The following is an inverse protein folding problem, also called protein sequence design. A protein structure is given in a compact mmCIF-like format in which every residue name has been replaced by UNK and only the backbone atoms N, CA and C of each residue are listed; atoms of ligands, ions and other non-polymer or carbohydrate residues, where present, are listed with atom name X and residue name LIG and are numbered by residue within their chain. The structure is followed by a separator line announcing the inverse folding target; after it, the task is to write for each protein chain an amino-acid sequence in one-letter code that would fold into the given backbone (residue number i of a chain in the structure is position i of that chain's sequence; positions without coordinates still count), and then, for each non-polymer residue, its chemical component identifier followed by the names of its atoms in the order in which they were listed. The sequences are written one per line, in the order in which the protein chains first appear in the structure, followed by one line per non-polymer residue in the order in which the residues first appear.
data_IF_885009815357
#
_entry.id   IF_885009815357
#
_cell.length_a   1.000
_cell.length_b   1.000
_cell.length_c   1.000
_cell.angle_alpha   90.00
_cell.angle_beta   90.00
_cell.angle_gamma   90.00
#
_symmetry.space_group_name_H-M   'P 1'
#
loop_
_entity.id
_entity.type
_entity.pdbx_description
1 polymer ?
#
# COMPACT_ATOMS: atom_id res chain seq x y z
N UNK A 1 -51.95 55.60 0.32
CA UNK A 1 -51.16 55.32 -0.46
C UNK A 1 -49.78 55.14 0.27
N UNK A 2 -49.53 54.03 0.83
CA UNK A 2 -48.48 54.20 1.78
C UNK A 2 -47.56 52.92 1.07
N UNK A 3 -46.56 52.63 0.86
CA UNK A 3 -45.75 51.60 0.38
C UNK A 3 -44.74 50.72 1.76
N UNK A 4 -45.60 49.97 2.08
CA UNK A 4 -44.39 48.83 3.40
C UNK A 4 -42.81 48.93 2.42
N UNK A 5 -41.59 48.68 2.75
CA UNK A 5 -40.71 48.29 2.54
C UNK A 5 -40.58 46.54 2.71
N UNK A 6 -40.12 45.46 2.01
CA UNK A 6 -39.78 44.39 2.09
C UNK A 6 -38.47 44.16 2.60
N UNK A 7 -37.76 43.34 3.64
CA UNK A 7 -36.69 43.04 4.16
C UNK A 7 -36.05 42.14 3.08
N UNK A 8 -34.44 42.68 2.81
CA UNK A 8 -34.03 41.55 2.36
C UNK A 8 -33.63 40.96 2.75
N UNK A 9 -33.39 39.61 2.63
CA UNK A 9 -33.13 37.84 3.27
C UNK A 9 -31.63 38.08 2.60
N UNK A 10 -30.86 37.70 3.45
CA UNK A 10 -29.17 37.24 3.29
C UNK A 10 -29.35 35.91 3.53
N UNK A 11 -29.01 35.19 2.24
CA UNK A 11 -28.96 33.87 2.55
C UNK A 11 -27.33 33.82 2.91
N UNK A 12 -27.04 33.46 4.32
CA UNK A 12 -25.86 33.00 4.74
C UNK A 12 -25.24 31.79 4.17
N UNK A 13 -24.47 31.77 3.00
CA UNK A 13 -23.43 30.26 2.86
C UNK A 13 -22.77 30.21 4.07
N UNK A 14 -23.16 29.19 5.48
CA UNK A 14 -22.08 28.56 6.00
C UNK A 14 -21.32 27.65 5.28
N UNK A 15 -20.01 27.64 4.54
CA UNK A 15 -19.04 26.74 4.48
C UNK A 15 -18.98 26.18 5.23
N UNK A 16 -18.74 24.71 5.95
CA UNK A 16 -18.96 23.56 7.00
C UNK A 16 -17.65 23.48 6.49
N UNK A 17 -17.09 23.80 6.93
CA UNK A 17 -15.08 23.30 7.43
C UNK A 17 -15.46 21.82 8.28
N UNK A 18 -14.49 21.04 7.76
CA UNK A 18 -14.50 19.81 8.43
C UNK A 18 -13.98 19.87 9.68
N UNK A 19 -14.91 19.69 10.86
CA UNK A 19 -14.58 19.30 12.45
C UNK A 19 -13.51 18.60 12.41
N UNK A 20 -12.05 18.45 12.85
CA UNK A 20 -11.60 17.52 13.68
C UNK A 20 -12.22 17.35 14.79
N UNK A 21 -12.90 15.71 15.04
CA UNK A 21 -13.41 15.19 15.63
C UNK A 21 -12.42 14.56 17.06
N UNK A 22 -12.12 15.24 17.71
CA UNK A 22 -11.29 14.91 18.72
C UNK A 22 -11.81 14.39 19.65
N UNK A 23 -11.48 13.42 20.80
CA UNK A 23 -12.09 12.49 21.63
C UNK A 23 -13.24 13.77 22.42
N UNK A 24 -14.21 13.45 23.56
CA UNK A 24 -14.72 14.20 24.37
C UNK A 24 -13.58 14.15 25.58
N UNK A 25 -13.07 15.52 25.74
CA UNK A 25 -12.80 15.41 27.31
C UNK A 25 -10.75 15.49 27.43
N UNK A 26 -10.93 15.14 26.15
CA UNK A 26 -9.14 15.23 25.54
C UNK A 26 -8.56 16.73 25.36
N UNK A 27 -6.95 16.82 25.69
CA UNK A 27 -6.72 17.85 25.26
C UNK A 27 -6.82 18.37 24.05
N UNK A 28 -7.26 19.63 23.65
CA UNK A 28 -7.55 19.98 22.18
C UNK A 28 -6.55 20.73 21.80
N UNK A 29 -5.22 20.45 20.60
CA UNK A 29 -4.00 21.12 20.10
C UNK A 29 -4.58 22.40 19.58
N UNK A 30 -3.06 23.38 19.66
CA UNK A 30 -3.45 25.07 19.39
C UNK A 30 -4.09 24.86 17.43
N UNK A 31 -3.82 24.01 16.93
CA UNK A 31 -4.00 23.74 15.53
C UNK A 31 -6.15 23.62 15.72
N UNK A 32 -6.78 22.94 16.81
CA UNK A 32 -8.00 22.85 16.50
C UNK A 32 -8.90 24.35 16.86
N UNK A 33 -8.12 25.33 18.03
CA UNK A 33 -8.74 26.58 17.84
C UNK A 33 -8.15 27.28 16.66
N UNK A 34 -6.80 27.30 15.96
CA UNK A 34 -6.40 28.03 15.18
C UNK A 34 -6.06 27.19 13.86
N UNK A 35 -6.96 26.87 13.08
CA UNK A 35 -6.85 25.53 12.15
C UNK A 35 -5.85 26.39 10.94
N UNK A 36 -5.78 27.68 10.38
CA UNK A 36 -5.03 28.14 9.89
C UNK A 36 -3.85 28.61 10.05
N UNK A 37 -3.31 28.30 11.60
CA UNK A 37 -2.05 28.43 12.38
C UNK A 37 -0.84 27.93 11.72
N UNK A 38 0.52 28.51 11.00
CA UNK A 38 1.72 27.92 11.06
C UNK A 38 1.79 27.08 11.77
N UNK A 39 2.12 25.63 11.14
CA UNK A 39 2.51 24.37 12.15
C UNK A 39 4.20 24.39 12.14
N UNK A 40 4.84 24.06 13.06
CA UNK A 40 6.14 23.99 12.96
C UNK A 40 6.59 22.61 13.34
N UNK A 41 5.72 22.05 13.52
CA UNK A 41 5.84 20.45 13.96
C UNK A 41 6.94 19.81 13.14
N UNK A 42 6.86 20.28 11.69
CA UNK A 42 7.67 19.30 10.60
C UNK A 42 9.02 19.72 10.97
N UNK A 43 9.78 20.64 11.56
CA UNK A 43 11.24 20.84 11.61
C UNK A 43 11.22 20.65 13.04
N UNK A 44 10.67 20.08 13.49
CA UNK A 44 11.42 19.08 14.66
C UNK A 44 10.59 17.61 14.44
N UNK A 45 10.98 17.27 13.09
CA UNK A 45 11.11 15.36 12.81
C UNK A 45 11.80 14.98 12.95
N UNK A 46 12.26 13.56 13.36
CA UNK A 46 12.89 12.59 13.60
C UNK A 46 14.45 13.34 14.41
N UNK A 47 13.93 14.32 14.95
CA UNK A 47 14.92 14.65 16.53
C UNK A 47 15.55 13.42 17.33
N UNK A 48 16.40 13.80 17.90
CA UNK A 48 17.33 12.95 18.56
C UNK A 48 16.46 12.15 19.83
N UNK A 49 15.35 12.74 20.58
CA UNK A 49 14.70 12.20 21.40
C UNK A 49 13.80 10.95 21.03
N UNK A 50 13.52 10.88 19.49
CA UNK A 50 12.25 9.86 19.20
C UNK A 50 13.10 9.01 18.65
N UNK A 51 14.83 8.77 18.40
CA UNK A 51 15.58 7.73 18.07
C UNK A 51 16.28 6.90 19.32
N UNK A 52 16.13 5.68 19.63
CA UNK A 52 16.68 5.28 20.70
C UNK A 52 18.04 5.12 20.11
N UNK A 53 18.58 4.85 19.32
CA UNK A 53 19.84 4.74 18.95
C UNK A 53 20.91 5.13 19.73
N UNK A 54 20.95 6.63 19.56
CA UNK A 54 21.83 7.48 20.55
C UNK A 54 23.01 7.97 19.43
N UNK A 55 23.23 9.21 19.55
CA UNK A 55 24.01 9.95 19.05
C UNK A 55 25.51 9.25 18.24
N UNK A 56 25.82 8.59 19.22
CA UNK A 56 27.20 7.59 18.38
C UNK A 56 26.88 6.52 17.74
N UNK A 57 25.73 6.21 16.98
CA UNK A 57 25.27 5.26 16.07
C UNK A 57 25.19 5.92 14.50
N UNK A 58 25.83 4.43 14.08
CA UNK A 58 26.39 4.72 12.18
C UNK A 58 25.70 3.27 11.52
N UNK A 59 24.49 3.67 10.95
CA UNK A 59 23.97 2.21 10.42
C UNK A 59 25.01 1.75 9.70
N UNK A 60 25.47 2.62 8.37
CA UNK A 60 26.20 2.04 7.59
C UNK A 60 27.44 1.47 7.91
N UNK A 61 28.11 1.42 9.00
CA UNK A 61 29.56 0.58 9.34
C UNK A 61 28.95 -0.29 9.97
N UNK A 62 27.49 -0.61 11.14
CA UNK A 62 26.82 -1.72 11.37
C UNK A 62 26.13 -2.63 10.03
N UNK A 63 25.64 -2.13 9.11
CA UNK A 63 25.40 -2.62 7.68
C UNK A 63 26.49 -3.11 6.96
N UNK A 64 27.46 -3.17 6.81
CA UNK A 64 28.84 -3.03 6.68
C UNK A 64 29.26 -4.42 6.88
N UNK A 65 29.06 -4.98 8.41
CA UNK A 65 29.26 -5.89 9.04
C UNK A 65 28.10 -6.64 9.26
N UNK A 66 27.12 -6.72 8.21
CA UNK A 66 25.84 -7.95 8.26
C UNK A 66 26.39 -8.90 7.13
N UNK A 67 26.23 -10.12 7.24
CA UNK A 67 26.43 -11.11 6.86
C UNK A 67 25.00 -10.99 5.65
N UNK A 68 25.01 -10.41 4.70
CA UNK A 68 23.88 -10.31 3.70
C UNK A 68 23.63 -11.55 3.25
N UNK A 69 24.49 -12.82 2.84
CA UNK A 69 23.74 -13.91 2.39
C UNK A 69 23.48 -14.70 3.21
N UNK A 70 23.27 -14.63 4.65
CA UNK A 70 23.04 -15.24 5.71
C UNK A 70 21.57 -14.44 5.74
N UNK A 71 21.36 -13.31 5.74
CA UNK A 71 20.29 -12.88 5.95
C UNK A 71 18.95 -13.02 4.76
N UNK A 72 19.44 -13.15 3.30
CA UNK A 72 19.00 -13.91 2.07
C UNK A 72 18.70 -15.50 2.65
N UNK A 73 19.59 -16.32 2.70
CA UNK A 73 19.27 -18.08 3.33
C UNK A 73 17.86 -17.82 4.24
N UNK A 74 18.10 -16.79 5.50
CA UNK A 74 17.18 -16.91 6.24
C UNK A 74 15.50 -16.38 5.64
N UNK A 75 15.57 -14.94 4.91
CA UNK A 75 14.85 -14.90 3.69
C UNK A 75 14.18 -15.95 3.34
N UNK A 76 14.36 -16.61 2.73
CA UNK A 76 14.35 -17.68 1.77
C UNK A 76 13.66 -18.64 2.52
N UNK A 77 14.10 -19.12 3.52
CA UNK A 77 13.58 -20.19 4.28
C UNK A 77 12.15 -20.12 4.76
N UNK A 78 11.84 -18.66 5.69
CA UNK A 78 10.93 -18.12 6.03
C UNK A 78 9.94 -18.42 4.74
N UNK A 79 10.19 -17.69 3.77
CA UNK A 79 9.53 -17.96 2.39
C UNK A 79 8.97 -18.43 2.50
N UNK A 80 9.55 -20.16 2.42
CA UNK A 80 8.71 -21.61 1.94
C UNK A 80 8.15 -22.54 3.43
N UNK A 81 8.04 -21.70 4.83
CA UNK A 81 7.45 -22.09 5.83
C UNK A 81 6.16 -21.10 6.42
N UNK A 82 5.51 -21.56 5.83
CA UNK A 82 4.16 -21.14 6.03
C UNK A 82 3.26 -21.26 7.74
N UNK A 83 2.72 -20.22 8.00
CA UNK A 83 2.79 -19.87 9.07
C UNK A 83 1.26 -20.14 9.32
N UNK A 84 0.66 -20.78 10.38
CA UNK A 84 -1.31 -21.31 10.68
C UNK A 84 -1.67 -19.74 10.83
N UNK A 85 -1.60 -18.94 11.49
CA UNK A 85 -2.19 -17.59 11.68
C UNK A 85 -2.31 -16.59 10.29
N UNK A 86 -1.27 -16.92 9.21
CA UNK A 86 -1.62 -16.31 7.97
C UNK A 86 -0.80 -17.47 6.63
N UNK A 87 -1.35 -18.22 6.57
CA UNK A 87 -1.20 -19.69 5.52
C UNK A 87 -0.58 -18.89 4.35
N UNK A 88 0.38 -19.79 3.86
CA UNK A 88 1.58 -18.85 2.58
C UNK A 88 0.67 -19.17 1.16
N UNK A 89 -0.09 -18.74 0.21
CA UNK A 89 -0.46 -19.07 -0.84
C UNK A 89 0.33 -20.13 -1.57
N UNK A 90 -0.09 -21.58 -2.55
CA UNK A 90 0.91 -22.13 -3.08
C UNK A 90 1.83 -22.89 -1.94
N UNK A 91 1.90 -22.28 -0.94
CA UNK A 91 3.41 -22.65 0.12
C UNK A 91 4.56 -21.63 0.15
N UNK A 92 4.42 -20.29 -0.38
CA UNK A 92 5.66 -19.40 -0.56
C UNK A 92 4.62 -18.11 -0.41
N UNK A 93 5.74 -17.84 0.06
CA UNK A 93 5.02 -16.18 0.76
C UNK A 93 6.00 -15.10 -0.34
N UNK A 94 6.14 -15.23 -1.22
CA UNK A 94 7.22 -15.26 -2.40
C UNK A 94 6.09 -13.77 -2.91
N UNK A 95 5.78 -14.18 -3.74
CA UNK A 95 4.23 -12.69 -4.55
C UNK A 95 4.10 -12.01 -3.02
N UNK A 96 3.32 -12.55 -2.01
CA UNK A 96 3.26 -11.54 -0.95
C UNK A 96 4.35 -10.48 -0.63
N UNK A 97 5.77 -10.78 -0.63
CA UNK A 97 6.51 -9.83 -0.51
C UNK A 97 7.05 -9.15 -1.29
N UNK A 98 6.88 -9.49 -2.43
CA UNK A 98 7.18 -8.55 -4.04
C UNK A 98 6.08 -7.13 -3.69
N UNK A 99 4.69 -7.50 -2.94
CA UNK A 99 3.54 -6.90 -2.96
C UNK A 99 4.63 -5.77 -1.74
N UNK A 100 5.01 -6.41 -0.42
CA UNK A 100 5.06 -5.78 0.46
C UNK A 100 6.06 -4.50 -0.11
N UNK A 101 7.18 -5.20 -0.88
CA UNK A 101 8.26 -4.14 -1.29
C UNK A 101 7.98 -3.41 -2.49
N UNK A 102 6.81 -3.47 -2.98
CA UNK A 102 6.51 -2.43 -4.14
C UNK A 102 6.00 -1.17 -3.26
N UNK A 103 4.64 -1.95 -2.08
CA UNK A 103 3.76 -0.80 -1.59
C UNK A 103 4.76 0.00 -0.72
N UNK A 104 6.23 -0.38 -0.14
CA UNK A 104 6.80 0.71 0.53
C UNK A 104 7.54 1.21 -0.30
N UNK A 105 7.89 1.06 -1.89
CA UNK A 105 8.30 2.21 -2.41
C UNK A 105 7.86 2.86 -3.33
N UNK A 106 6.31 2.76 -3.61
CA UNK A 106 5.44 3.30 -4.48
C UNK A 106 4.55 4.26 -3.63
N UNK A 107 5.22 4.71 -2.69
CA UNK A 107 4.41 6.65 -2.37
C UNK A 107 5.42 7.19 -2.70
N UNK A 108 6.46 7.23 -3.46
CA UNK A 108 7.19 8.22 -3.55
C UNK A 108 6.85 8.67 -4.46
N UNK A 109 7.24 10.32 -4.42
CA UNK A 109 6.45 11.31 -5.27
C UNK A 109 7.74 12.05 -5.65
N UNK A 110 7.72 12.06 -7.50
CA UNK A 110 8.86 13.32 -7.70
C UNK A 110 9.01 14.76 -7.43
N UNK A 111 7.45 15.08 -7.15
CA UNK A 111 7.44 16.44 -7.25
C UNK A 111 7.93 17.16 -5.71
N UNK A 112 7.91 16.78 -4.75
CA UNK A 112 8.53 16.77 -3.60
C UNK A 112 10.00 15.49 -2.67
N UNK A 113 9.62 14.85 -3.35
CA UNK A 113 10.75 13.66 -3.44
C UNK A 113 10.14 12.75 -1.68
N UNK A 114 9.16 12.95 -1.55
CA UNK A 114 8.61 12.32 -0.07
C UNK A 114 7.70 11.11 -0.69
N UNK A 115 7.69 10.67 0.37
CA UNK A 115 7.35 8.47 0.54
C UNK A 115 8.28 8.16 -0.07
N UNK A 116 8.32 6.48 -0.45
CA UNK A 116 9.21 5.79 -0.93
C UNK A 116 9.48 4.78 0.46
N UNK A 117 10.90 3.97 0.44
CA UNK A 117 11.17 2.87 1.06
C UNK A 117 12.27 3.09 2.29
N UNK A 118 12.42 4.52 2.31
CA UNK A 118 14.16 4.95 3.10
C UNK A 118 13.84 5.24 4.11
N UNK A 119 12.79 5.56 4.96
CA UNK A 119 13.23 5.29 6.20
C UNK A 119 11.58 4.17 6.85
N UNK A 120 11.62 3.05 6.36
CA UNK A 120 10.75 1.76 6.60
C UNK A 120 9.13 2.36 6.63
N UNK A 121 8.55 3.25 6.01
CA UNK A 121 7.45 4.57 6.74
C UNK A 121 6.37 3.51 7.02
N UNK A 122 6.48 2.34 5.99
CA UNK A 122 4.91 1.64 5.72
C UNK A 122 4.64 0.85 7.06
N UNK A 123 5.67 1.17 8.05
CA UNK A 123 5.15 0.31 9.56
C UNK A 123 4.79 1.06 10.75
N UNK A 124 4.66 2.70 9.80
CA UNK A 124 3.61 4.00 10.78
C UNK A 124 2.33 4.49 10.00
N UNK A 125 1.82 5.34 11.14
CA UNK A 125 0.67 5.70 10.26
C UNK A 125 1.16 6.92 9.56
N UNK A 126 0.54 7.13 8.25
CA UNK A 126 -1.16 6.22 7.98
C UNK A 126 -0.67 4.84 7.54
N UNK A 127 0.57 4.98 6.59
CA UNK A 127 0.76 3.98 5.39
C UNK A 127 0.44 2.55 6.12
N UNK A 128 0.90 2.18 7.03
CA UNK A 128 0.22 1.10 7.77
C UNK A 128 -1.30 0.43 7.68
N UNK A 129 -2.13 1.44 7.37
CA UNK A 129 -3.50 1.79 7.65
C UNK A 129 -4.12 1.75 6.56
N UNK A 130 -3.50 2.42 5.11
CA UNK A 130 -4.00 2.35 4.23
C UNK A 130 -4.77 1.61 3.45
N UNK A 131 -6.23 1.19 3.27
CA UNK A 131 -6.52 0.79 2.54
C UNK A 131 -5.59 -0.38 1.59
N UNK A 132 -5.36 -0.27 0.59
CA UNK A 132 -4.36 -0.35 -0.72
C UNK A 132 -2.93 -1.28 0.08
N UNK A 133 -2.57 -0.88 1.42
CA UNK A 133 -1.82 -1.86 2.08
C UNK A 133 -2.51 -2.66 3.13
N UNK A 134 -4.12 -3.40 3.37
CA UNK A 134 -4.66 -4.24 3.29
C UNK A 134 -3.59 -5.68 3.68
N UNK A 135 -3.83 -6.27 4.84
CA UNK A 135 -2.94 -7.52 5.44
C UNK A 135 -1.45 -7.14 4.89
N UNK A 136 -0.94 -6.53 4.42
CA UNK A 136 0.46 -5.93 4.97
C UNK A 136 1.50 -6.26 5.93
N UNK A 137 0.56 -5.68 6.93
CA UNK A 137 0.84 -5.77 8.66
C UNK A 137 0.87 -6.93 8.52
N UNK A 138 0.81 -8.17 8.13
CA UNK A 138 1.18 -10.01 8.55
C UNK A 138 2.26 -10.02 7.67
N UNK A 139 1.99 -9.13 6.12
CA UNK A 139 4.03 -9.85 6.07
C UNK A 139 4.95 -8.93 6.47
N UNK A 140 5.02 -7.59 7.17
CA UNK A 140 6.27 -7.37 7.99
C UNK A 140 6.20 -7.89 9.38
N UNK A 141 4.96 -8.83 10.25
CA UNK A 141 5.31 -9.67 11.05
C UNK A 141 5.79 -10.85 11.02
N UNK A 142 5.70 -11.44 9.68
CA UNK A 142 6.48 -12.84 9.22
C UNK A 142 8.26 -12.46 9.10
N UNK A 143 8.33 -11.02 8.76
CA UNK A 143 9.84 -11.08 8.79
C UNK A 143 10.13 -10.38 10.53
N UNK A 144 9.46 -10.26 11.66
CA UNK A 144 9.90 -10.42 12.52
C UNK A 144 11.01 -11.06 13.59
N UNK A 145 11.04 -12.58 13.06
CA UNK A 145 12.05 -13.40 13.67
C UNK A 145 13.55 -13.19 13.13
N UNK A 146 13.15 -12.60 12.02
CA UNK A 146 14.73 -12.22 10.78
C UNK A 146 14.82 -10.80 11.59
N UNK A 147 14.34 -9.83 11.31
CA UNK A 147 14.65 -8.62 12.59
C UNK A 147 15.20 -8.54 13.85
N UNK A 148 14.45 -9.23 14.61
CA UNK A 148 15.07 -9.95 15.88
C UNK A 148 16.61 -10.56 15.97
N UNK A 149 17.15 -11.68 15.13
CA UNK A 149 18.12 -12.28 14.49
C UNK A 149 19.48 -11.38 14.57
N UNK A 150 19.16 -10.11 13.25
CA UNK A 150 20.03 -9.35 12.65
C UNK A 150 20.11 -7.81 13.35
N UNK A 151 18.89 -8.01 14.48
CA UNK A 151 18.83 -6.62 15.39
C UNK A 151 19.37 -5.17 14.48
N UNK A 152 19.90 -4.33 14.97
CA UNK A 152 20.84 -3.04 14.56
C UNK A 152 21.39 -2.66 13.39
N UNK A 153 22.07 -4.09 12.79
CA UNK A 153 23.00 -4.15 11.58
C UNK A 153 22.04 -4.51 10.60
N UNK A 154 20.53 -4.66 10.46
CA UNK A 154 19.45 -4.65 9.49
C UNK A 154 18.07 -3.99 10.02
N UNK A 155 18.14 -2.75 9.29
CA UNK A 155 16.79 -2.09 9.17
C UNK A 155 15.56 -2.31 8.50
N UNK A 156 14.48 -2.16 9.12
CA UNK A 156 12.89 -2.89 8.73
C UNK A 156 13.20 -2.35 7.02
N UNK A 157 13.69 -0.39 6.97
CA UNK A 157 13.62 -0.16 5.60
C UNK A 157 14.06 -1.32 4.50
N UNK A 158 15.20 -1.64 5.18
CA UNK A 158 16.38 -2.38 4.09
C UNK A 158 15.72 -3.78 3.71
N UNK A 159 15.46 -4.70 5.31
CA UNK A 159 15.02 -5.69 5.18
C UNK A 159 13.35 -5.79 3.99
N UNK A 160 12.38 -4.84 4.27
CA UNK A 160 11.37 -5.08 3.41
C UNK A 160 11.65 -5.47 1.96
N UNK A 161 12.69 -4.33 1.42
CA UNK A 161 13.14 -3.95 0.15
C UNK A 161 13.90 -5.78 -0.05
N UNK A 162 15.39 -5.92 0.67
CA UNK A 162 15.61 -7.52 0.77
C UNK A 162 14.56 -8.18 0.16
N UNK A 163 13.68 -8.60 1.25
CA UNK A 163 12.75 -10.00 1.17
C UNK A 163 12.10 -9.98 -0.40
N UNK A 164 11.82 -8.47 -0.72
CA UNK A 164 11.24 -8.72 -2.26
C UNK A 164 12.20 -9.04 -3.47
N UNK A 165 13.74 -8.24 -2.94
CA UNK A 165 14.60 -9.10 -4.14
C UNK A 165 14.98 -10.35 -4.00
N UNK A 166 14.93 -11.25 -2.64
CA UNK A 166 15.00 -12.77 -2.16
C UNK A 166 13.89 -13.45 -2.69
N UNK A 167 12.59 -12.73 -2.82
CA UNK A 167 11.29 -13.48 -3.48
C UNK A 167 11.62 -13.20 -4.90
N UNK A 168 11.89 -12.39 -5.37
CA UNK A 168 12.32 -12.75 -7.23
C UNK A 168 13.24 -13.73 -7.37
N UNK A 169 14.58 -13.62 -6.73
CA UNK A 169 15.28 -14.47 -6.92
C UNK A 169 14.65 -16.13 -6.91
N UNK A 170 13.99 -16.24 -5.56
CA UNK A 170 13.58 -17.80 -4.92
C UNK A 170 12.91 -18.31 -6.14
N UNK A 171 12.06 -17.38 -6.81
CA UNK A 171 11.08 -17.75 -7.87
C UNK A 171 11.44 -17.79 -9.34
N UNK A 172 12.93 -17.86 -9.72
CA UNK A 172 13.50 -18.05 -10.63
C UNK A 172 13.84 -16.48 -11.68
N UNK A 173 13.92 -15.13 -11.13
CA UNK A 173 14.13 -13.78 -11.71
C UNK A 173 15.67 -13.70 -10.97
N UNK A 174 16.63 -13.22 -11.94
CA UNK A 174 17.63 -12.85 -11.70
C UNK A 174 17.20 -10.72 -11.30
N UNK A 175 17.16 -10.74 -9.83
CA UNK A 175 17.15 -9.21 -9.70
C UNK A 175 18.72 -8.65 -10.32
N UNK A 176 18.72 -7.38 -10.65
CA UNK A 176 19.71 -6.36 -11.33
C UNK A 176 20.91 -6.12 -9.90
N UNK A 177 20.71 -6.24 -8.72
CA UNK A 177 21.36 -5.71 -7.62
C UNK A 177 20.75 -5.04 -6.68
N UNK A 178 21.29 -5.44 -5.34
CA UNK A 178 20.61 -4.69 -3.78
C UNK A 178 21.40 -3.95 -3.41
N UNK A 179 21.25 -2.35 -2.62
CA UNK A 179 21.69 -1.69 -1.94
C UNK A 179 21.12 -1.33 -0.30
N UNK A 180 21.96 -1.65 0.57
CA UNK A 180 21.47 -1.25 2.03
C UNK A 180 22.30 -0.28 2.22
N UNK A 181 21.74 0.34 3.29
CA UNK A 181 21.76 1.47 3.82
C UNK A 181 20.67 2.60 3.95
N UNK A 182 19.96 2.23 4.13
CA UNK A 182 18.29 2.68 4.56
C UNK A 182 18.30 2.73 6.18
N UNK A 183 18.44 3.84 6.82
CA UNK A 183 18.04 3.74 7.98
C UNK A 183 16.66 3.97 8.35
N UNK A 184 16.63 2.80 9.99
CA UNK A 184 14.89 3.40 10.53
C UNK A 184 14.61 4.37 10.81
N UNK A 185 13.52 5.02 10.26
CA UNK A 185 12.75 6.08 11.15
C UNK A 185 12.13 5.74 12.23
N UNK A 186 11.87 6.51 13.60
CA UNK A 186 11.22 6.40 14.68
C UNK A 186 10.35 6.79 15.06
N UNK A 187 9.55 7.64 14.10
CA UNK A 187 8.37 8.40 14.23
C UNK A 187 7.85 8.49 12.36
N UNK A 188 6.11 8.52 12.33
CA UNK A 188 5.64 9.06 10.76
C UNK A 188 5.94 10.48 10.18
N UNK A 189 6.58 9.76 9.19
CA UNK A 189 6.44 11.51 8.37
C UNK A 189 5.22 12.42 8.19
N UNK A 190 5.29 13.41 8.50
CA UNK A 190 4.05 14.42 8.01
C UNK A 190 4.40 14.91 6.78
N UNK A 191 3.56 13.71 6.33
CA UNK A 191 3.08 14.30 4.66
C UNK A 191 1.84 14.43 4.39
N UNK A 192 1.83 15.67 2.98
CA UNK A 192 0.45 15.65 2.50
C UNK A 192 -0.10 14.80 1.45
N UNK A 193 -0.67 13.21 1.78
CA UNK A 193 -1.18 12.64 1.00
C UNK A 193 -2.42 12.88 0.23
N UNK A 194 -3.56 14.07 0.32
CA UNK A 194 -4.65 14.48 -0.27
C UNK A 194 -5.56 15.22 0.33
N UNK A 195 -6.32 16.27 0.12
CA UNK A 195 -7.24 17.12 0.83
C UNK A 195 -8.43 16.37 1.60
N UNK A 196 -8.32 15.03 1.03
CA UNK A 196 -9.69 13.91 1.89
C UNK A 196 -9.79 13.69 2.80
N UNK A 197 -10.94 13.76 3.84
CA UNK A 197 -11.15 13.15 5.17
C UNK A 197 -11.75 11.73 4.93
N UNK A 198 -11.16 10.64 3.99
CA UNK A 198 -12.19 9.67 3.52
C UNK A 198 -11.41 9.21 3.31
N UNK A 199 -11.15 7.63 3.62
CA UNK A 199 -10.32 6.83 3.12
C UNK A 199 -11.10 6.46 1.25
N UNK A 200 -10.22 5.99 0.21
CA UNK A 200 -10.81 5.87 -1.09
C UNK A 200 -11.46 7.08 -1.27
N UNK A 201 -11.96 7.81 -0.65
CA UNK A 201 -12.41 9.94 -1.73
C UNK A 201 -11.72 9.74 -2.37
N UNK A 202 -11.75 10.84 -3.71
CA UNK A 202 -11.30 11.19 -4.58
C UNK A 202 -11.83 12.81 -3.81
N UNK A 203 -11.51 13.85 -3.79
CA UNK A 203 -11.69 15.51 -4.41
C UNK A 203 -9.82 15.90 -4.71
N UNK A 204 -9.34 15.62 -5.31
CA UNK A 204 -8.01 15.61 -5.89
C UNK A 204 -7.29 15.68 -7.10
N UNK A 205 -8.54 16.23 -8.38
CA UNK A 205 -8.81 16.51 -9.60
C UNK A 205 -9.55 17.62 -9.90
N UNK A 206 -9.02 17.94 -10.89
CA UNK A 206 -9.33 19.65 -11.25
C UNK A 206 -9.63 19.97 -13.18
N UNK A 207 -10.20 20.72 -13.66
CA UNK A 207 -10.50 20.77 -15.22
C UNK A 207 -10.75 18.90 -15.57
N UNK A 208 -10.20 19.11 -16.65
CA UNK A 208 -10.15 17.53 -17.82
C UNK A 208 -9.00 16.48 -16.49
N UNK A 209 -9.04 15.78 -15.75
CA UNK A 209 -8.62 15.39 -14.66
C UNK A 209 -6.91 15.47 -14.63
N UNK A 210 -7.02 16.66 -13.94
CA UNK A 210 -5.54 16.84 -14.00
C UNK A 210 -5.43 16.94 -12.07
N UNK A 211 -4.48 15.93 -12.12
CA UNK A 211 -4.14 15.34 -10.66
C UNK A 211 -3.71 16.33 -9.80
N UNK A 212 -3.47 17.02 -8.47
CA UNK A 212 -3.20 18.10 -7.65
C UNK A 212 -1.65 17.99 -7.58
N UNK A 213 -1.10 19.34 -7.25
CA UNK A 213 0.21 19.28 -6.80
C UNK A 213 0.14 18.66 -5.09
N UNK A 214 1.23 17.95 -4.83
CA UNK A 214 2.17 17.23 -5.62
C UNK A 214 1.95 15.94 -5.65
N UNK A 215 0.30 15.58 -5.85
CA UNK A 215 -0.22 13.76 -5.40
C UNK A 215 0.37 12.98 -6.51
N UNK A 216 0.36 11.90 -5.91
CA UNK A 216 0.96 10.31 -6.99
C UNK A 216 0.25 9.64 -6.82
N UNK A 217 -1.18 9.73 -6.50
CA UNK A 217 -2.21 8.67 -6.79
C UNK A 217 -3.31 9.07 -6.67
N UNK A 218 -4.78 8.44 -7.10
CA UNK A 218 -5.76 9.03 -7.74
C UNK A 218 -6.99 9.01 -6.56
N UNK A 219 -6.77 8.16 -5.42
CA UNK A 219 -7.38 8.38 -4.50
C UNK A 219 -6.74 8.12 -3.07
N UNK A 220 -7.55 8.24 -1.67
CA UNK A 220 -6.90 8.72 -0.39
C UNK A 220 -6.54 6.82 -0.15
N UNK A 221 -5.48 6.87 0.22
CA UNK A 221 -5.27 5.09 1.14
C UNK A 221 -4.75 4.31 -0.61
N UNK A 222 -4.99 4.63 -1.70
CA UNK A 222 -3.91 3.91 -2.94
C UNK A 222 -2.79 4.09 -3.22
N UNK A 223 -1.97 3.06 -3.40
CA UNK A 223 -0.52 3.34 -3.74
C UNK A 223 -0.23 4.25 -5.04
N UNK A 224 -0.79 3.73 -6.52
CA UNK A 224 -1.26 4.80 -7.37
C UNK A 224 -2.59 4.69 -8.05
N UNK A 225 -3.13 3.70 -8.48
CA UNK A 225 -4.59 3.93 -9.03
C UNK A 225 -5.52 3.02 -8.93
N UNK A 226 -6.76 2.84 -8.93
CA UNK A 226 -7.45 2.22 -8.77
C UNK A 226 -7.52 0.85 -9.41
N UNK A 227 -7.78 -0.38 -8.92
CA UNK A 227 -7.67 -1.87 -9.81
C UNK A 227 -8.71 -1.77 -10.18
N UNK A 228 -9.71 -1.27 -10.56
CA UNK A 228 -11.36 -1.53 -10.68
C UNK A 228 -11.34 -0.03 -11.85
N UNK A 229 -10.26 0.54 -12.02
CA UNK A 229 -10.38 1.45 -13.18
C UNK A 229 -10.90 2.86 -12.54
N UNK A 230 -11.15 3.97 -12.83
CA UNK A 230 -10.99 5.22 -12.81
C UNK A 230 -12.52 5.45 -11.97
N UNK A 231 -12.51 5.87 -10.76
CA UNK A 231 -13.52 6.19 -9.67
C UNK A 231 -14.51 4.73 -9.88
N UNK A 232 -13.96 3.69 -10.14
CA UNK A 232 -14.38 2.02 -10.33
C UNK A 232 -14.97 2.17 -11.71
N UNK A 233 -14.79 2.85 -12.32
CA UNK A 233 -14.95 2.41 -13.85
C UNK A 233 -14.16 2.10 -14.63
N UNK A 234 -14.95 0.57 -15.01
CA UNK A 234 -13.56 -0.70 -15.68
C UNK A 234 -13.47 -0.44 -17.17
N UNK A 235 -13.38 1.01 -17.48
CA UNK A 235 -12.27 1.79 -18.43
C UNK A 235 -10.98 1.31 -18.82
N UNK A 236 -10.42 0.28 -19.29
CA UNK A 236 -9.07 -0.15 -19.57
C UNK A 236 -8.26 1.31 -20.24
N UNK A 237 -8.59 2.23 -21.10
CA UNK A 237 -8.37 3.22 -21.93
C UNK A 237 -8.25 4.66 -21.21
N UNK A 238 -9.22 4.67 -20.28
CA UNK A 238 -9.20 5.41 -18.88
C UNK A 238 -8.33 5.53 -18.40
N UNK A 239 -8.29 4.12 -17.64
CA UNK A 239 -7.39 3.11 -16.65
C UNK A 239 -5.60 3.82 -17.05
N UNK A 240 -5.54 3.23 -18.20
CA UNK A 240 -3.97 3.25 -18.97
C UNK A 240 -3.67 5.11 -18.79
N UNK A 241 -4.80 6.07 -18.67
CA UNK A 241 -4.28 7.49 -18.30
C UNK A 241 -3.80 7.38 -17.27
N UNK A 242 -4.53 7.12 -16.04
CA UNK A 242 -4.16 7.41 -14.64
C UNK A 242 -3.04 6.56 -14.58
N UNK A 243 -2.90 5.31 -15.03
CA UNK A 243 -1.28 4.42 -14.55
C UNK A 243 0.06 5.34 -15.55
N UNK A 244 -0.37 5.90 -16.87
CA UNK A 244 0.47 6.56 -17.22
C UNK A 244 1.29 8.02 -16.31
N UNK A 245 -0.11 8.77 -15.99
CA UNK A 245 0.00 9.81 -14.91
C UNK A 245 0.90 9.62 -13.65
N UNK A 246 0.20 8.64 -12.93
CA UNK A 246 0.60 8.67 -11.69
C UNK A 246 2.27 7.81 -11.26
N UNK A 247 2.51 7.13 -12.36
CA UNK A 247 3.91 6.56 -12.76
C UNK A 247 4.36 7.32 -13.16
N UNK A 248 4.31 8.36 -13.99
CA UNK A 248 5.14 9.59 -14.37
C UNK A 248 5.63 10.43 -13.02
N UNK A 249 4.62 10.13 -12.21
CA UNK A 249 4.81 10.64 -10.99
C UNK A 249 5.71 10.43 -9.98
N UNK A 250 5.85 9.79 -10.19
CA UNK A 250 6.44 8.59 -9.53
C UNK A 250 8.11 7.94 -10.08
N UNK A 251 8.55 9.06 -11.40
CA UNK A 251 9.53 8.20 -12.08
C UNK A 251 10.24 7.20 -12.83
N UNK A 252 8.79 6.97 -13.36
CA UNK A 252 8.70 5.78 -14.01
C UNK A 252 8.15 5.91 -15.35
N UNK A 253 8.90 5.72 -16.89
CA UNK A 253 8.24 6.26 -18.32
C UNK A 253 7.70 5.08 -18.47
N UNK A 254 6.69 4.91 -19.63
CA UNK A 254 6.10 4.05 -20.14
C UNK A 254 6.70 2.33 -20.22
N UNK A 255 7.73 2.20 -20.88
CA UNK A 255 8.34 1.15 -20.59
C UNK A 255 9.10 0.58 -19.20
N UNK A 256 9.34 1.47 -18.35
CA UNK A 256 9.13 0.80 -17.01
C UNK A 256 8.14 0.78 -16.11
N UNK A 257 7.26 1.23 -16.75
CA UNK A 257 5.85 1.27 -16.04
C UNK A 257 5.12 -0.57 -16.47
N UNK A 258 5.14 -0.45 -17.87
CA UNK A 258 5.27 -2.06 -18.19
C UNK A 258 5.39 -2.96 -17.85
N UNK A 259 6.73 -3.10 -17.22
CA UNK A 259 8.05 -4.01 -17.19
C UNK A 259 7.63 -3.95 -16.12
N UNK A 260 7.35 -3.29 -14.59
CA UNK A 260 6.62 -3.59 -12.98
C UNK A 260 5.13 -3.92 -13.18
N UNK A 261 4.63 -3.17 -14.35
CA UNK A 261 2.94 -4.08 -13.63
C UNK A 261 3.66 -5.62 -14.18
N UNK A 262 4.03 -5.84 -15.23
CA UNK A 262 3.30 -6.98 -16.02
C UNK A 262 4.78 -7.93 -15.04
N UNK A 263 5.68 -7.56 -14.78
CA UNK A 263 6.89 -8.16 -13.81
C UNK A 263 6.21 -8.67 -12.35
N UNK A 264 5.68 -7.45 -11.80
CA UNK A 264 5.07 -8.31 -10.74
C UNK A 264 3.47 -8.80 -10.59
N UNK A 265 3.03 -8.65 -11.88
CA UNK A 265 1.79 -10.03 -11.78
C UNK A 265 1.96 -11.14 -12.45
N UNK A 266 3.16 -11.08 -12.74
CA UNK A 266 3.56 -12.52 -13.02
C UNK A 266 3.75 -13.45 -11.63
N UNK A 267 3.62 -12.66 -10.71
CA UNK A 267 3.25 -13.93 -9.67
C UNK A 267 2.19 -13.46 -8.73
N UNK A 268 1.98 -14.44 -7.63
CA UNK A 268 0.86 -14.21 -6.96
C UNK A 268 -0.56 -14.21 -7.53
N UNK A 269 -1.30 -13.86 -6.51
CA UNK A 269 -2.78 -13.49 -6.32
C UNK A 269 -3.49 -12.52 -6.31
N UNK A 270 -4.52 -12.04 -6.03
CA UNK A 270 -5.77 -11.26 -5.52
C UNK A 270 -6.35 -11.97 -4.46
N UNK A 271 -7.23 -11.43 -3.38
CA UNK A 271 -8.10 -11.84 -2.42
C UNK A 271 -9.16 -11.26 -2.06
N UNK A 272 -10.09 -11.55 -2.32
CA UNK A 272 -11.52 -11.07 -2.43
C UNK A 272 -12.52 -12.55 -2.30
N UNK A 273 -12.31 -13.48 -1.87
CA UNK A 273 -12.68 -14.92 -1.28
C UNK A 273 -14.66 -14.62 -0.79
N UNK A 274 -14.43 -13.40 -0.03
CA UNK A 274 -16.13 -13.00 -0.36
C UNK A 274 -16.23 -11.92 0.19
N UNK A 275 -17.34 -10.90 0.13
CA UNK A 275 -17.58 -9.53 0.54
C UNK A 275 -17.21 -8.98 1.72
N UNK A 276 -16.34 -8.04 1.83
CA UNK A 276 -16.22 -7.67 3.33
C UNK A 276 -16.43 -6.86 4.49
N UNK A 277 -17.51 -6.50 3.99
CA UNK A 277 -18.84 -6.46 4.78
C UNK A 277 -19.48 -7.04 5.93
N UNK A 278 -18.82 -7.07 6.93
CA UNK A 278 -19.82 -8.11 8.21
C UNK A 278 -18.26 -9.16 8.23
N UNK A 279 -17.85 -9.41 7.62
CA UNK A 279 -16.03 -10.03 7.71
C UNK A 279 -15.05 -9.54 8.28
N UNK A 280 -14.34 -8.63 7.13
CA UNK A 280 -13.32 -7.57 7.61
C UNK A 280 -13.29 -6.69 8.75
N UNK A 281 -12.58 -7.23 9.80
CA UNK A 281 -12.20 -5.50 10.95
C UNK A 281 -11.59 -4.80 10.11
N UNK A 282 -11.43 -3.24 11.20
CA UNK A 282 -11.19 -2.73 11.46
C UNK A 282 -9.34 -2.55 10.82
N UNK A 283 -8.78 -1.05 10.27
CA UNK A 283 -7.60 -1.49 9.57
C UNK A 283 -6.54 -1.04 11.50
N UNK A 284 -5.17 -1.41 11.23
CA UNK A 284 -4.23 -1.32 12.52
C UNK A 284 -4.46 -0.21 13.56
N UNK A 285 -4.85 1.02 13.08
CA UNK A 285 -5.04 2.16 13.80
C UNK A 285 -6.21 2.29 14.48
N UNK A 286 -7.42 1.61 13.89
CA UNK A 286 -8.28 1.39 14.72
C UNK A 286 -8.78 -0.03 15.22
N UNK A 287 -8.02 -1.46 15.31
CA UNK A 287 -8.21 -2.43 15.34
C UNK A 287 -7.88 -2.25 17.07
N UNK A 288 -8.37 -3.17 17.69
CA UNK A 288 -8.49 -3.45 19.25
C UNK A 288 -6.39 -3.80 19.78
N UNK A 289 -6.43 -3.37 21.01
CA UNK A 289 -4.92 -3.91 21.39
C UNK A 289 -4.51 -5.49 22.28
N UNK A 290 -5.52 -5.77 21.65
CA UNK A 290 -5.32 -7.55 21.54
C UNK A 290 -4.96 -7.83 20.43
N UNK A 291 -5.27 -7.34 19.09
CA UNK A 291 -4.68 -7.45 17.78
C UNK A 291 -3.32 -7.33 17.81
N UNK A 292 -2.56 -6.30 18.86
CA UNK A 292 -1.00 -6.44 18.62
C UNK A 292 -0.61 -5.21 17.65
N UNK A 293 -1.36 -4.55 17.04
CA UNK A 293 -0.82 -3.52 15.46
C UNK A 293 -0.87 -4.24 14.63
N UNK A 294 -1.64 -5.74 14.65
CA UNK A 294 -2.62 -6.03 13.33
C UNK A 294 -3.71 -5.60 13.07
N UNK A 295 -4.24 -5.38 11.67
CA UNK A 295 -5.80 -5.29 11.63
C UNK A 295 -5.99 -5.90 10.60
N UNK A 296 -7.25 -5.57 10.23
CA UNK A 296 -7.85 -6.35 8.79
C UNK A 296 -8.74 -7.36 9.28
N UNK A 297 -9.13 -7.96 10.36
CA UNK A 297 -8.89 -9.38 11.30
C UNK A 297 -10.16 -9.63 10.43
N UNK A 298 -10.06 -11.18 9.84
CA UNK A 298 -11.07 -11.69 8.84
C UNK A 298 -11.80 -12.65 9.96
N UNK A 299 -13.31 -12.71 9.88
CA UNK A 299 -14.31 -13.24 10.89
C UNK A 299 -14.86 -14.42 10.24
N UNK A 300 -15.53 -14.40 8.76
CA UNK A 300 -15.42 -14.99 8.49
C UNK A 300 -14.77 -16.11 7.69
N UNK A 301 -15.12 -17.39 7.52
CA UNK A 301 -14.51 -19.00 7.27
C UNK A 301 -13.41 -18.94 8.22
N UNK A 302 -12.11 -19.29 7.39
CA UNK A 302 -10.73 -19.33 8.70
C UNK A 302 -10.37 -18.24 8.83
N UNK A 303 -11.02 -16.95 7.98
CA UNK A 303 -9.76 -15.89 8.43
C UNK A 303 -8.92 -15.54 7.22
N UNK A 304 -8.30 -16.38 6.66
CA UNK A 304 -6.56 -16.65 6.38
C UNK A 304 -7.14 -18.01 5.03
N UNK A 305 -6.03 -17.90 4.49
CA UNK A 305 -5.72 -19.24 3.28
C UNK A 305 -6.75 -18.55 1.78
N UNK A 306 -7.38 -19.45 1.62
CA UNK A 306 -9.25 -19.58 1.04
C UNK A 306 -10.02 -18.90 1.29
N UNK A 307 -9.99 -18.27 2.60
CA UNK A 307 -11.04 -17.40 3.13
C UNK A 307 -10.17 -16.22 3.02
N UNK A 308 -8.92 -15.94 2.36
CA UNK A 308 -8.49 -14.48 2.65
C UNK A 308 -9.58 -13.31 1.95
N UNK A 309 -9.26 -11.98 2.02
CA UNK A 309 -9.83 -10.58 1.93
C UNK A 309 -9.09 -9.96 2.00
N UNK A 310 -8.61 -9.18 0.79
CA UNK A 310 -7.59 -8.24 1.07
C UNK A 310 -7.86 -6.94 -0.28
N UNK A 311 -8.22 -6.98 -1.10
CA UNK A 311 -8.26 -6.37 -2.69
C UNK A 311 -10.11 -6.13 -2.49
N UNK A 312 -10.81 -7.15 -2.65
CA UNK A 312 -11.78 -7.71 -2.84
C UNK A 312 -11.76 -8.35 -4.36
N UNK A 313 -10.75 -8.26 -4.79
CA UNK A 313 -10.45 -8.58 -6.36
C UNK A 313 -10.27 -10.25 -5.86
N UNK A 314 -10.37 -11.46 -6.78
CA UNK A 314 -10.12 -12.82 -6.32
C UNK A 314 -9.35 -13.39 -7.87
N UNK A 315 -8.54 -14.39 -7.71
CA UNK A 315 -7.96 -15.09 -8.82
C UNK A 315 -5.99 -15.02 -8.90
N UNK A 316 -5.43 -15.49 -9.76
CA UNK A 316 -4.01 -15.31 -10.26
C UNK A 316 -4.09 -15.05 -11.20
N UNK A 317 -2.79 -14.52 -12.20
CA UNK A 317 -2.83 -14.23 -13.39
C UNK A 317 -2.23 -15.07 -14.37
N UNK A 318 -1.39 -16.11 -13.63
CA UNK A 318 -0.24 -17.25 -14.02
C UNK A 318 -1.02 -18.59 -13.51
N UNK A 319 -0.24 -19.36 -14.26
CA UNK A 319 -0.63 -21.07 -14.18
C UNK A 319 0.54 -21.40 -13.06
N UNK A 320 1.60 -20.60 -13.11
CA UNK A 320 2.71 -20.64 -12.21
C UNK A 320 2.91 -19.66 -10.98
N UNK A 321 2.32 -19.27 -10.14
CA UNK A 321 2.08 -17.96 -9.79
C UNK A 321 3.53 -17.41 -8.72
N UNK A 322 4.14 -18.85 -8.38
CA UNK A 322 5.12 -19.02 -7.72
C UNK A 322 6.53 -19.27 -8.65
N UNK A 323 6.40 -18.31 -9.62
CA UNK A 323 7.37 -18.83 -11.07
C UNK A 323 7.52 -17.67 -11.63
N UNK A 324 9.34 -17.21 -12.04
CA UNK A 324 8.74 -16.20 -13.21
C UNK A 324 8.87 -16.83 -14.40
N UNK A 325 7.83 -16.23 -15.52
CA UNK A 325 7.14 -16.72 -16.67
C UNK A 325 7.05 -15.46 -17.32
N UNK A 326 6.50 -15.98 -18.64
CA UNK A 326 6.26 -14.85 -19.50
C UNK A 326 4.45 -14.73 -19.57
N UNK A 327 3.37 -15.48 -18.71
CA UNK A 327 2.32 -16.48 -18.57
C UNK A 327 1.78 -15.24 -18.28
N UNK A 328 1.72 -13.68 -17.96
CA UNK A 328 1.21 -12.39 -17.88
C UNK A 328 0.82 -12.24 -19.44
N UNK A 329 1.57 -12.05 -19.96
CA UNK A 329 1.75 -11.33 -21.03
C UNK A 329 1.11 -12.22 -21.51
N UNK A 330 1.22 -13.42 -22.26
CA UNK A 330 0.65 -14.73 -22.65
C UNK A 330 -0.64 -14.62 -22.48
N UNK A 331 -1.05 -15.07 -21.67
CA UNK A 331 -2.29 -14.71 -21.14
C UNK A 331 -3.13 -14.02 -21.45
N UNK A 332 -2.68 -12.09 -21.57
CA UNK A 332 -3.20 -11.28 -21.98
C UNK A 332 -3.65 -10.52 -23.43
N UNK A 333 -2.52 -11.46 -24.15
CA UNK A 333 -2.30 -11.56 -25.28
C UNK A 333 -3.39 -12.54 -26.42
N UNK A 334 -3.02 -13.54 -25.40
CA UNK A 334 -4.07 -14.97 -26.17
C UNK A 334 -5.41 -15.20 -26.29
N UNK A 335 -5.65 -14.75 -25.04
CA UNK A 335 -7.41 -14.33 -24.92
C UNK A 335 -8.36 -12.90 -24.91
N UNK A 336 -9.61 -13.43 -24.89
CA UNK A 336 -10.43 -12.56 -25.17
C UNK A 336 -10.89 -11.80 -23.81
N UNK A 337 -11.02 -10.78 -23.29
CA UNK A 337 -11.50 -10.50 -21.73
C UNK A 337 -12.54 -10.09 -21.54
N UNK A 338 -13.49 -11.03 -20.99
CA UNK A 338 -15.45 -9.91 -20.60
C UNK A 338 -15.42 -9.52 -19.44
N UNK A 339 -15.67 -8.87 -18.83
CA UNK A 339 -15.93 -8.63 -17.33
C UNK A 339 -16.92 -9.68 -16.50
N UNK A 340 -16.62 -9.66 -15.41
CA UNK A 340 -17.45 -10.61 -14.15
C UNK A 340 -16.95 -9.72 -13.28
N UNK A 341 -17.70 -10.23 -11.66
CA UNK A 341 -17.38 -10.46 -10.62
C UNK A 341 -16.52 -10.95 -9.66
N UNK A 342 -16.08 -10.84 -8.85
CA UNK A 342 -15.38 -11.60 -8.05
C UNK A 342 -16.16 -11.80 -6.64
N UNK A 343 -16.14 -12.98 -5.82
CA UNK A 343 -17.02 -13.34 -4.87
C UNK A 343 -16.95 -12.07 -4.15
N UNK A 344 -16.31 -11.03 -3.79
CA UNK A 344 -16.92 -10.03 -2.87
C UNK A 344 -17.62 -8.59 -4.11
N UNK A 345 -17.66 -8.91 -5.21
CA UNK A 345 -18.16 -8.08 -6.22
C UNK A 345 -17.68 -6.89 -6.31
N UNK A 346 -16.47 -7.11 -6.79
CA UNK A 346 -15.72 -5.85 -7.27
C UNK A 346 -15.36 -6.55 -8.90
N UNK A 347 -15.36 -5.42 -9.99
CA UNK A 347 -15.25 -5.28 -11.27
C UNK A 347 -13.55 -6.02 -11.36
N UNK A 348 -13.84 -7.23 -12.39
CA UNK A 348 -12.62 -7.90 -12.91
C UNK A 348 -12.69 -8.50 -14.08
N UNK A 349 -11.53 -9.22 -14.71
CA UNK A 349 -11.90 -9.64 -16.14
C UNK A 349 -11.73 -10.84 -16.00
N UNK A 350 -12.18 -12.15 -17.06
CA UNK A 350 -11.71 -13.15 -16.80
C UNK A 350 -11.47 -13.90 -18.88
N UNK A 351 -11.49 -14.90 -19.29
CA UNK A 351 -11.30 -15.12 -19.93
C UNK A 351 -12.23 -15.73 -20.83
N UNK A 352 -12.66 -15.45 -22.33
CA UNK A 352 -13.91 -14.88 -22.61
C UNK A 352 -14.39 -16.80 -22.81
N UNK A 353 -15.66 -17.08 -22.78
CA UNK A 353 -16.29 -18.81 -22.66
C UNK A 353 -15.23 -19.97 -22.04
N UNK A 354 -14.67 -19.23 -21.27
CA UNK A 354 -14.03 -20.35 -20.69
C UNK A 354 -13.02 -20.90 -20.52
N UNK A 355 -11.87 -20.07 -22.18
CA UNK A 355 -10.69 -20.30 -22.45
C UNK A 355 -9.62 -20.27 -21.47
N UNK A 356 -9.72 -20.55 -20.45
CA UNK A 356 -8.72 -20.82 -19.39
C UNK A 356 -8.96 -21.43 -18.22
N UNK A 357 -10.46 -22.16 -18.43
CA UNK A 357 -10.89 -22.51 -17.01
C UNK A 357 -10.08 -23.80 -16.44
N UNK A 358 -8.91 -24.46 -17.04
CA UNK A 358 -8.24 -25.01 -16.82
C UNK A 358 -6.70 -25.11 -16.80
N UNK A 359 -6.72 -23.64 -16.54
CA UNK A 359 -5.18 -23.62 -16.33
C UNK A 359 -4.30 -23.04 -14.85
N UNK A 360 -5.28 -23.00 -13.65
CA UNK A 360 -4.82 -22.81 -12.69
C UNK A 360 -5.65 -23.94 -11.62
#
# INVERSE_FOLDING_TARGET
MFRQPRPLIAILFTLLLPQLSLAQGEPKPNAFWWPEQLNLAPLRQHAVESNPMGDGFDYAEHFKGLDLAAVKVDIEKLMKTSQDWWPADYGHYGPFFIRMAWHSAGTYRVADGRGGAAGGQQRFEPLNSWPDNANLDKARRLLWPIKKKYGRKLSWADLMVLTGNVALESMGFETFGFAGGREDDWEADLVYWGPEAEFLADERYSGERKLEKPLGAVQMGLIYVNPEGPNGNPDPLAAAQDIRETFGRMAMNDEETVALIAGGHTFGKAHGAAKPAGCVGPEPAAAGIEEQGLGWQNKCGRGNAGDTITSGLEGAWSANPIAWTSQYLDNLYAFEWVQTKSPAGAVQWVPAEGQAANLV
#
